data_IF_629416791278
#
_entry.id   IF_629416791278
#
_cell.length_a   1.000
_cell.length_b   1.000
_cell.length_c   1.000
_cell.angle_alpha   90.00
_cell.angle_beta   90.00
_cell.angle_gamma   90.00
#
_symmetry.space_group_name_H-M   'P 1'
#
loop_
_entity.id
_entity.type
_entity.pdbx_description
1 polymer ?
#
# COMPACT_ATOMS: atom_id res chain seq x y z
N UNK A 1 13.62 -14.19 -4.10
CA UNK A 1 14.05 -13.25 -4.24
C UNK A 1 12.42 -13.33 -4.86
N UNK A 2 11.41 -12.87 -4.00
CA UNK A 2 10.07 -12.73 -4.53
C UNK A 2 9.49 -11.31 -4.84
N UNK A 3 8.15 -11.21 -6.11
CA UNK A 3 7.44 -10.15 -6.31
C UNK A 3 6.19 -9.76 -5.12
N UNK A 4 6.43 -8.86 -4.25
CA UNK A 4 5.37 -9.03 -3.33
C UNK A 4 4.25 -7.82 -3.37
N UNK A 5 3.30 -8.06 -3.34
CA UNK A 5 2.11 -6.83 -3.41
C UNK A 5 1.86 -6.83 -1.79
N UNK A 6 1.39 -5.54 -1.01
CA UNK A 6 1.38 -5.61 0.03
C UNK A 6 -0.03 -4.71 0.42
N UNK A 7 -0.91 -5.19 0.64
CA UNK A 7 -2.38 -4.79 1.00
C UNK A 7 -2.61 -4.11 2.36
N UNK A 8 -2.82 -2.54 2.75
CA UNK A 8 -2.84 -2.79 4.00
C UNK A 8 -3.87 -1.20 3.71
N UNK A 9 -4.11 -0.52 4.79
CA UNK A 9 -5.21 0.44 5.19
C UNK A 9 -6.59 -0.13 5.30
N UNK A 10 -7.84 0.68 4.43
CA UNK A 10 -8.95 -0.37 4.32
C UNK A 10 -10.09 0.83 4.83
N UNK A 11 -11.32 0.42 4.57
CA UNK A 11 -11.90 1.49 5.59
C UNK A 11 -13.03 1.22 6.70
N UNK A 12 -12.31 -0.13 7.59
CA UNK A 12 -12.58 -0.25 8.51
C UNK A 12 -11.98 0.17 9.79
N UNK A 13 -12.81 0.67 11.30
CA UNK A 13 -11.84 0.86 12.24
C UNK A 13 -10.48 0.66 12.56
N UNK A 14 -10.35 0.05 11.55
CA UNK A 14 -8.60 -0.54 12.39
C UNK A 14 -7.29 0.00 11.36
N UNK A 15 -8.50 0.94 9.97
CA UNK A 15 -7.36 1.48 9.38
C UNK A 15 -5.89 2.20 9.44
N UNK A 16 -6.21 2.93 10.32
CA UNK A 16 -5.11 3.55 11.14
C UNK A 16 -3.72 2.39 11.66
N UNK A 17 -4.28 1.36 11.66
CA UNK A 17 -3.30 -0.01 12.85
C UNK A 17 -2.61 -0.39 11.45
N UNK A 18 -3.79 -0.48 10.35
CA UNK A 18 -3.16 -1.18 9.23
C UNK A 18 -2.12 -0.05 8.25
N UNK A 19 -2.64 0.40 8.52
CA UNK A 19 -1.27 1.21 7.79
C UNK A 19 -0.04 1.60 8.82
N UNK A 20 0.16 1.06 9.90
CA UNK A 20 1.39 1.23 10.64
C UNK A 20 1.95 0.19 10.30
N UNK A 21 0.92 -1.26 10.80
CA UNK A 21 1.47 -2.99 10.70
C UNK A 21 2.21 -3.11 9.11
N UNK A 22 1.36 -2.10 7.69
CA UNK A 22 1.53 -2.24 6.51
C UNK A 22 2.63 -1.61 6.29
N UNK A 23 3.07 -0.75 6.82
CA UNK A 23 4.73 0.32 6.87
C UNK A 23 5.93 -1.06 6.78
N UNK A 24 5.65 -1.45 8.28
CA UNK A 24 6.31 -2.54 9.07
C UNK A 24 6.86 -3.34 8.12
N UNK A 25 5.95 -4.29 7.82
CA UNK A 25 5.84 -5.60 6.66
C UNK A 25 6.44 -4.93 5.59
N UNK A 26 6.34 -4.05 4.63
CA UNK A 26 7.14 -3.91 3.63
C UNK A 26 8.49 -3.43 4.06
N UNK A 27 8.59 -2.63 5.10
CA UNK A 27 10.06 -2.04 5.52
C UNK A 27 11.00 -3.73 5.22
N UNK A 28 10.20 -4.61 6.43
CA UNK A 28 11.06 -5.67 6.71
C UNK A 28 11.11 -6.68 4.91
N UNK A 29 9.79 -6.79 4.01
CA UNK A 29 10.49 -7.78 3.06
C UNK A 29 11.68 -7.15 2.19
N UNK A 30 11.56 -5.71 1.95
CA UNK A 30 12.11 -4.91 1.18
C UNK A 30 13.64 -5.03 1.99
N UNK A 31 14.26 -5.11 3.06
CA UNK A 31 14.92 -5.51 4.21
C UNK A 31 15.56 -6.84 3.73
N UNK A 32 14.55 -8.09 3.86
CA UNK A 32 14.97 -9.69 3.24
C UNK A 32 15.22 -9.32 1.57
N UNK A 33 15.06 -8.29 1.23
CA UNK A 33 15.86 -8.18 -0.54
C UNK A 33 14.38 -8.88 -1.45
N UNK A 34 13.17 -8.21 -0.69
CA UNK A 34 12.16 -9.10 -1.50
C UNK A 34 11.82 -7.44 -2.68
N UNK A 35 10.64 -7.63 -4.06
CA UNK A 35 11.02 -6.32 -4.39
C UNK A 35 9.01 -6.13 -4.36
N UNK A 36 8.93 -5.26 -2.76
CA UNK A 36 7.60 -4.86 -2.71
C UNK A 36 6.82 -4.21 -3.39
N UNK A 37 5.38 -4.21 -3.51
CA UNK A 37 4.35 -3.57 -4.18
C UNK A 37 3.79 -2.86 -3.23
N UNK A 38 3.63 -1.93 -2.29
CA UNK A 38 2.65 -0.96 -1.55
C UNK A 38 1.53 -1.07 -2.01
N UNK A 39 0.46 -0.92 -1.45
CA UNK A 39 -0.74 -1.07 -1.57
C UNK A 39 -1.75 -0.46 -0.49
N UNK A 40 -2.02 1.09 -0.92
CA UNK A 40 -2.77 1.54 -0.12
C UNK A 40 -4.62 1.54 -0.44
N UNK A 41 -5.19 0.99 0.66
CA UNK A 41 -6.87 0.89 0.72
C UNK A 41 -6.95 2.14 1.04
N UNK A 42 -7.91 3.05 1.04
CA UNK A 42 -8.16 4.50 1.35
C UNK A 42 -9.66 4.50 2.09
N UNK A 43 -9.44 5.06 3.40
CA UNK A 43 -10.98 4.77 4.09
C UNK A 43 -11.99 5.00 3.20
N UNK A 44 -12.18 6.16 2.61
CA UNK A 44 -13.40 5.94 1.44
C UNK A 44 -13.74 4.64 0.42
N UNK A 45 -12.51 3.76 0.75
CA UNK A 45 -12.84 2.24 -0.12
C UNK A 45 -12.09 2.57 -1.51
N UNK A 46 -11.09 3.64 -1.79
CA UNK A 46 -10.36 3.98 -2.56
C UNK A 46 -9.08 3.05 -2.75
N UNK A 47 -8.27 3.47 -3.76
CA UNK A 47 -7.18 2.63 -4.10
C UNK A 47 -5.83 3.19 -4.60
N UNK A 48 -4.77 3.22 -3.60
CA UNK A 48 -3.66 3.65 -4.07
C UNK A 48 -2.87 2.20 -4.97
N UNK A 49 -2.41 2.73 -6.38
CA UNK A 49 -1.77 1.33 -6.70
C UNK A 49 -0.32 2.05 -7.28
N UNK A 50 1.10 1.98 -6.94
CA UNK A 50 1.86 1.98 -7.35
C UNK A 50 1.66 1.51 -8.98
N UNK A 51 2.78 1.78 -10.00
CA UNK A 51 2.74 1.56 -11.28
C UNK A 51 3.84 0.47 -11.24
N UNK A 52 4.84 0.19 -10.27
CA UNK A 52 6.22 -0.41 -9.92
C UNK A 52 5.95 -1.26 -9.08
N UNK A 53 7.10 -1.88 -8.88
CA UNK A 53 7.23 -2.51 -7.59
C UNK A 53 8.10 -1.52 -6.92
N UNK A 54 8.48 -0.75 -6.57
CA UNK A 54 9.31 0.30 -5.68
C UNK A 54 8.82 1.00 -4.00
N UNK A 55 9.93 0.63 -3.50
CA UNK A 55 9.48 0.89 -1.99
C UNK A 55 9.89 2.22 -1.72
N UNK A 56 8.60 3.23 -1.38
CA UNK A 56 8.84 4.74 -1.17
C UNK A 56 7.63 5.16 -0.62
N UNK A 57 7.07 4.34 0.69
CA UNK A 57 6.54 4.77 1.42
C UNK A 57 6.89 5.86 2.64
N UNK A 58 5.99 7.02 2.97
CA UNK A 58 5.66 8.11 3.88
C UNK A 58 6.31 7.41 5.46
N UNK A 59 7.37 6.91 5.83
CA UNK A 59 7.16 6.23 7.40
C UNK A 59 7.36 7.74 8.15
N UNK A 60 7.28 8.78 7.88
CA UNK A 60 7.49 9.58 8.84
C UNK A 60 6.12 10.29 9.31
N UNK A 61 5.46 9.96 8.54
CA UNK A 61 4.08 10.62 8.62
C UNK A 61 2.89 9.43 9.02
N UNK A 62 3.64 8.20 9.20
CA UNK A 62 2.54 6.56 9.41
C UNK A 62 1.65 6.63 10.71
N UNK A 63 1.80 7.69 11.61
CA UNK A 63 0.53 7.74 12.48
C UNK A 63 -0.18 8.72 12.21
N UNK A 64 -0.24 9.47 11.13
CA UNK A 64 -1.46 10.53 10.60
C UNK A 64 -2.27 9.86 9.50
N UNK A 65 -3.22 9.12 9.63
CA UNK A 65 -3.32 8.65 8.32
C UNK A 65 -3.78 9.42 6.81
N UNK A 66 -4.66 10.73 7.35
CA UNK A 66 -5.02 11.43 6.50
C UNK A 66 -3.33 12.22 5.24
N UNK A 67 -2.05 12.70 6.24
CA UNK A 67 -1.40 12.83 5.49
C UNK A 67 -0.63 12.06 4.98
N UNK A 68 -0.52 10.95 5.56
CA UNK A 68 -0.28 9.26 5.03
C UNK A 68 -0.74 9.47 3.58
N UNK A 69 -1.61 9.43 3.19
CA UNK A 69 -2.45 9.10 2.34
C UNK A 69 -2.01 10.07 0.94
N UNK A 70 -2.28 11.80 1.56
CA UNK A 70 -1.71 12.29 0.53
C UNK A 70 -0.38 12.71 0.28
N UNK A 71 0.40 12.31 0.91
CA UNK A 71 1.82 12.20 1.15
C UNK A 71 2.12 10.68 0.07
N UNK A 72 1.55 9.53 0.45
CA UNK A 72 1.73 8.23 -0.44
C UNK A 72 0.99 8.15 -1.68
N UNK A 73 -0.24 8.86 -1.86
CA UNK A 73 -0.42 9.67 -3.51
C UNK A 73 0.63 10.35 -4.41
N UNK A 74 1.09 11.24 -3.72
CA UNK A 74 2.08 12.15 -4.42
C UNK A 74 3.15 11.30 -4.66
N UNK A 75 3.82 10.61 -4.30
CA UNK A 75 4.77 9.47 -4.65
C UNK A 75 4.67 9.02 -5.13
N UNK A 76 3.21 8.45 -5.89
CA UNK A 76 3.34 6.92 -6.32
C UNK A 76 2.56 7.76 -7.73
N UNK A 77 1.41 8.16 -7.68
CA UNK A 77 0.82 8.90 -9.20
C UNK A 77 0.03 8.28 -9.36
N UNK A 78 -0.81 8.60 -8.92
CA UNK A 78 -2.38 8.11 -8.93
C UNK A 78 -2.38 7.47 -9.59
N UNK A 79 -3.27 6.33 -9.70
CA UNK A 79 -4.39 5.19 -10.20
C UNK A 79 -5.45 5.06 -9.36
N UNK A 80 -6.54 5.51 -9.34
CA UNK A 80 -7.94 5.41 -7.99
C UNK A 80 -8.20 4.58 -9.51
N UNK A 81 -8.53 3.38 -8.95
CA UNK A 81 -9.44 2.26 -9.58
C UNK A 81 -10.23 1.78 -8.50
N UNK A 82 -11.39 2.41 -9.28
CA UNK A 82 -12.75 0.98 -8.71
C UNK A 82 -12.96 -0.16 -8.85
N UNK A 83 -11.63 -1.02 -9.92
CA UNK A 83 -12.03 -2.05 -10.34
C UNK A 83 -10.47 -2.74 -10.56
N UNK A 84 -10.40 -3.94 -9.31
CA UNK A 84 -9.13 -4.58 -9.40
C UNK A 84 -9.76 -6.02 -10.10
N UNK A 85 -10.88 -6.28 -10.45
CA UNK A 85 -10.71 -7.61 -10.61
C UNK A 85 -10.66 -8.12 -12.19
N UNK A 86 -10.27 -6.76 -12.74
CA UNK A 86 -10.22 -6.97 -14.35
C UNK A 86 -8.51 -6.96 -15.08
N UNK A 87 -7.43 -6.65 -13.99
CA UNK A 87 -6.35 -6.35 -14.48
C UNK A 87 -5.05 -7.81 -13.45
N UNK A 88 -5.90 -8.06 -12.29
CA UNK A 88 -5.28 -8.92 -11.73
C UNK A 88 -5.05 -10.65 -11.70
N UNK A 89 -4.06 -11.06 -12.48
CA UNK A 89 -4.13 -12.76 -12.11
C UNK A 89 -3.64 -12.65 -10.78
N UNK A 90 -3.81 -12.52 -9.67
CA UNK A 90 -3.37 -12.95 -8.42
C UNK A 90 -4.17 -13.88 -7.95
N UNK A 91 -3.91 -15.06 -8.25
CA UNK A 91 -4.26 -16.25 -7.46
C UNK A 91 -3.75 -15.96 -6.33
N UNK A 92 -5.16 -15.91 -5.32
CA UNK A 92 -4.93 -16.45 -3.88
C UNK A 92 -5.18 -17.69 -3.55
N UNK A 93 -4.14 -18.75 -2.82
CA UNK A 93 -3.70 -19.52 -2.78
C UNK A 93 -4.23 -19.53 -0.99
#
# INVERSE_FOLDING_TARGET
>A
MAKIAVFFGGSSTEHSISILTGCFICKTLHTMGHSVKPILLTKDGGWVVPSEYRMSIPFEVSNSPDLFQEEFQKRYGVSRTNQIFLWMRISFF
#
